data_IF_162988332287
#
_entry.id   IF_162988332287
#
_cell.length_a   1.000
_cell.length_b   1.000
_cell.length_c   1.000
_cell.angle_alpha   90.00
_cell.angle_beta   90.00
_cell.angle_gamma   90.00
#
_symmetry.space_group_name_H-M   'P 1'
#
loop_
_entity.id
_entity.type
_entity.pdbx_description
1 polymer ?
#
# COMPACT_ATOMS: atom_id res chain seq x y z
N UNK A 1 9.76 -26.57 11.58
CA UNK A 1 9.28 -25.98 12.43
C UNK A 1 8.03 -26.85 12.78
N UNK A 2 7.85 -27.48 13.85
CA UNK A 2 6.16 -27.98 13.89
C UNK A 2 5.23 -27.45 13.88
N UNK A 3 3.92 -28.42 13.66
CA UNK A 3 2.58 -27.52 13.78
C UNK A 3 2.44 -27.61 15.35
N UNK A 4 1.93 -26.54 16.01
CA UNK A 4 1.92 -27.07 16.92
C UNK A 4 -0.30 -26.77 17.03
N UNK A 5 -1.21 -27.71 17.70
CA UNK A 5 -2.15 -27.76 18.07
C UNK A 5 -2.44 -27.12 19.12
N UNK A 6 -3.45 -26.22 19.08
CA UNK A 6 -3.88 -25.22 20.44
C UNK A 6 -4.60 -26.04 21.14
N UNK A 7 -5.39 -26.98 21.02
CA UNK A 7 -6.55 -28.02 22.35
C UNK A 7 -5.94 -29.71 21.75
N UNK A 8 -5.06 -30.16 21.87
CA UNK A 8 -4.64 -31.49 21.26
C UNK A 8 -5.17 -32.94 22.11
N UNK A 9 -6.35 -32.29 23.26
CA UNK A 9 -6.67 -33.78 23.59
C UNK A 9 -8.71 -33.66 23.26
N UNK A 10 -8.73 -32.20 22.71
CA UNK A 10 -10.14 -32.29 21.98
C UNK A 10 -10.07 -32.47 20.41
N UNK A 11 -8.72 -31.99 19.56
CA UNK A 11 -8.73 -32.37 18.50
C UNK A 11 -7.22 -32.74 18.56
N UNK A 12 -6.69 -34.01 17.40
CA UNK A 12 -5.64 -34.55 17.44
C UNK A 12 -4.81 -33.22 16.12
N UNK A 13 -3.78 -33.32 15.82
CA UNK A 13 -3.24 -33.12 14.64
C UNK A 13 -4.01 -33.73 13.40
N UNK A 14 -3.88 -35.08 13.35
CA UNK A 14 -5.04 -35.95 12.59
C UNK A 14 -5.88 -35.64 11.91
N UNK A 15 -6.67 -35.68 12.67
CA UNK A 15 -8.09 -35.44 13.21
C UNK A 15 -8.69 -33.98 12.07
N UNK A 16 -7.66 -32.55 12.63
CA UNK A 16 -7.53 -31.45 11.99
C UNK A 16 -7.03 -32.07 10.17
N UNK A 17 -6.29 -32.55 10.19
CA UNK A 17 -5.52 -33.01 9.18
C UNK A 17 -6.86 -33.97 8.02
N UNK A 18 -7.43 -34.58 8.72
CA UNK A 18 -8.87 -35.24 7.92
C UNK A 18 -9.79 -34.36 7.90
N UNK A 19 -10.07 -33.52 8.37
CA UNK A 19 -10.94 -32.34 8.50
C UNK A 19 -11.03 -31.55 7.02
N UNK A 20 -9.36 -30.97 6.93
CA UNK A 20 -9.53 -29.84 6.28
C UNK A 20 -8.95 -30.77 4.52
N UNK A 21 -9.11 -32.41 4.54
CA UNK A 21 -9.16 -33.05 3.42
C UNK A 21 -10.50 -33.23 2.71
N UNK A 22 -11.24 -33.37 4.03
CA UNK A 22 -12.58 -33.61 3.93
C UNK A 22 -14.04 -32.63 3.73
N UNK A 23 -13.51 -31.54 4.34
CA UNK A 23 -14.77 -30.08 4.45
C UNK A 23 -13.78 -29.40 3.55
N UNK A 24 -12.85 -29.65 3.09
CA UNK A 24 -12.43 -28.36 2.40
C UNK A 24 -11.38 -27.34 2.88
N UNK A 25 -10.49 -26.78 2.52
CA UNK A 25 -9.71 -25.84 3.02
C UNK A 25 -10.12 -24.86 3.19
N UNK A 26 -11.07 -24.33 2.55
CA UNK A 26 -12.06 -22.91 2.75
C UNK A 26 -12.82 -22.72 4.06
N UNK A 27 -13.75 -24.30 4.00
CA UNK A 27 -14.34 -24.39 5.52
C UNK A 27 -13.69 -24.66 6.73
N UNK A 28 -12.36 -25.56 6.51
CA UNK A 28 -11.41 -25.39 7.96
C UNK A 28 -11.08 -23.84 8.22
N UNK A 29 -10.42 -23.61 7.27
CA UNK A 29 -9.84 -22.19 7.73
C UNK A 29 -11.16 -21.39 8.26
N UNK A 30 -12.23 -21.07 7.97
CA UNK A 30 -13.06 -20.45 8.20
C UNK A 30 -13.51 -21.16 10.02
N UNK A 31 -13.64 -22.30 10.00
CA UNK A 31 -14.15 -23.13 11.01
C UNK A 31 -13.07 -22.98 12.33
N UNK A 32 -11.93 -23.79 11.86
CA UNK A 32 -10.53 -23.88 12.29
C UNK A 32 -9.43 -23.19 12.64
N UNK A 33 -9.46 -21.99 11.93
CA UNK A 33 -8.21 -21.60 11.81
C UNK A 33 -8.99 -19.74 12.13
N UNK A 34 -10.65 -19.56 12.40
CA UNK A 34 -11.07 -18.48 12.40
C UNK A 34 -10.64 -17.38 11.04
N UNK A 35 -10.09 -18.26 9.84
CA UNK A 35 -10.08 -17.72 8.86
C UNK A 35 -11.02 -17.67 7.81
N UNK A 36 -11.87 -16.44 7.43
CA UNK A 36 -13.48 -16.86 6.33
C UNK A 36 -13.14 -16.79 5.26
N UNK A 37 -11.83 -16.12 5.00
CA UNK A 37 -11.71 -16.04 3.75
C UNK A 37 -10.81 -16.78 2.60
N UNK A 38 -11.39 -17.50 1.56
CA UNK A 38 -10.45 -18.46 0.91
C UNK A 38 -9.28 -17.74 0.06
N UNK A 39 -7.82 -18.48 0.74
CA UNK A 39 -6.62 -17.64 0.05
C UNK A 39 -6.95 -18.20 -1.87
N UNK A 40 -7.34 -18.73 -2.23
CA UNK A 40 -7.40 -18.99 -3.69
C UNK A 40 -8.43 -17.76 -4.26
N UNK A 41 -9.13 -17.58 -3.94
CA UNK A 41 -10.46 -17.29 -4.47
C UNK A 41 -9.66 -14.77 -4.41
N UNK A 42 -8.17 -15.08 -3.18
CA UNK A 42 -7.87 -13.47 -3.67
C UNK A 42 -6.81 -13.64 -4.56
N UNK A 43 -6.95 -11.84 -4.84
CA UNK A 43 -5.60 -12.00 -6.04
C UNK A 43 -4.38 -11.46 -5.95
N UNK A 44 -4.02 -11.54 -4.27
CA UNK A 44 -2.89 -12.01 -4.09
C UNK A 44 -2.68 -13.16 -3.40
N UNK A 45 -0.98 -13.99 -4.15
CA UNK A 45 -0.60 -14.83 -2.73
C UNK A 45 0.45 -14.46 -1.98
N UNK A 46 0.57 -14.53 -0.79
CA UNK A 46 1.70 -14.29 0.06
C UNK A 46 3.38 -14.49 -0.81
N UNK A 47 3.26 -16.01 -1.13
CA UNK A 47 4.15 -16.01 -2.38
C UNK A 47 4.74 -15.41 -2.72
N UNK A 48 4.04 -14.40 -3.44
CA UNK A 48 4.54 -13.34 -4.51
C UNK A 48 5.19 -12.26 -3.95
N UNK A 49 5.04 -11.83 -2.80
CA UNK A 49 5.64 -10.36 -1.82
C UNK A 49 7.35 -11.05 -1.34
N UNK A 50 7.78 -9.96 -2.03
CA UNK A 50 9.02 -10.02 -1.91
C UNK A 50 9.68 -9.07 -0.82
N UNK A 51 10.63 -8.87 -0.43
CA UNK A 51 11.70 -8.08 0.60
C UNK A 51 12.28 -7.64 0.40
N UNK A 52 12.47 -6.26 0.86
CA UNK A 52 13.69 -5.24 0.87
C UNK A 52 14.14 -5.29 2.32
N UNK A 53 15.44 -5.19 2.51
CA UNK A 53 16.00 -4.36 3.72
C UNK A 53 16.63 -2.58 3.56
N UNK A 54 15.93 -1.63 3.80
CA UNK A 54 15.84 -0.42 4.05
C UNK A 54 17.72 -0.09 3.77
N UNK A 55 18.27 -0.84 5.09
CA UNK A 55 19.45 -0.38 5.12
C UNK A 55 20.76 -0.85 4.05
N UNK A 56 20.14 -1.38 3.01
CA UNK A 56 21.13 -2.23 2.27
C UNK A 56 20.56 -1.24 0.80
N UNK A 57 20.01 -0.11 1.16
CA UNK A 57 19.73 0.80 -0.62
C UNK A 57 19.86 2.23 -0.11
N UNK A 58 20.42 2.86 -0.60
CA UNK A 58 21.06 4.01 -0.77
C UNK A 58 19.78 4.80 -1.39
N UNK A 59 18.63 5.11 -0.70
CA UNK A 59 17.48 6.38 -1.27
C UNK A 59 18.38 7.45 -1.52
N UNK A 60 19.23 7.72 -1.41
CA UNK A 60 20.00 9.02 -1.83
C UNK A 60 20.08 9.32 -3.16
N UNK A 61 20.66 8.27 -3.63
CA UNK A 61 20.74 8.03 -4.99
C UNK A 61 20.11 8.91 -6.13
N UNK A 62 20.16 9.61 -7.01
CA UNK A 62 20.21 10.46 -8.17
C UNK A 62 18.84 9.48 -8.55
N UNK A 63 19.15 8.16 -9.13
CA UNK A 63 17.88 7.54 -9.55
C UNK A 63 16.86 6.92 -8.47
N UNK A 64 16.44 7.71 -7.65
CA UNK A 64 15.09 7.09 -6.31
C UNK A 64 14.44 8.53 -7.36
N UNK A 65 12.86 8.36 -7.17
CA UNK A 65 11.88 9.24 -7.52
C UNK A 65 11.03 8.38 -6.26
N UNK A 66 10.05 9.67 -5.43
CA UNK A 66 9.18 9.43 -4.65
C UNK A 66 7.93 9.97 -4.94
N UNK A 67 7.17 8.93 -4.70
CA UNK A 67 5.49 8.98 -5.10
C UNK A 67 4.78 8.40 -3.55
N UNK A 68 3.73 9.81 -3.55
CA UNK A 68 3.00 9.36 -2.16
C UNK A 68 1.67 9.82 -2.71
N UNK A 69 0.91 8.61 -1.99
CA UNK A 69 -0.63 9.05 -2.04
C UNK A 69 -1.53 8.70 -0.66
N UNK A 70 -2.50 9.35 -1.28
CA UNK A 70 -3.45 9.17 0.09
C UNK A 70 -5.21 8.94 -0.40
N UNK A 71 -5.29 8.09 0.24
CA UNK A 71 -6.51 7.47 0.36
C UNK A 71 -7.08 7.89 1.96
N UNK A 72 -7.83 9.17 1.61
CA UNK A 72 -8.36 9.01 3.56
C UNK A 72 -9.20 8.73 3.66
N UNK A 73 -9.86 8.41 4.97
CA UNK A 73 -11.15 7.69 4.93
C UNK A 73 -11.72 9.29 5.75
N UNK A 74 -12.94 9.47 5.83
CA UNK A 74 -13.77 10.89 6.19
C UNK A 74 -14.71 10.26 7.16
N UNK A 75 -14.44 9.30 7.82
CA UNK A 75 -15.46 8.56 8.73
C UNK A 75 -15.68 9.50 9.83
N UNK A 76 -16.45 9.67 10.66
CA UNK A 76 -16.04 10.30 11.87
C UNK A 76 -16.67 9.91 13.60
N UNK A 77 -16.42 8.34 13.15
CA UNK A 77 -16.47 7.42 14.25
C UNK A 77 -15.24 6.61 14.42
N UNK A 78 -15.07 6.44 15.89
CA UNK A 78 -14.16 5.14 15.91
C UNK A 78 -13.93 4.14 15.02
N UNK A 79 -15.32 3.48 14.57
CA UNK A 79 -15.43 2.37 13.52
C UNK A 79 -15.42 2.47 12.34
N UNK A 80 -14.58 3.67 11.91
CA UNK A 80 -14.86 4.38 10.37
C UNK A 80 -13.35 3.57 10.01
N UNK A 81 -13.43 3.60 8.33
CA UNK A 81 -12.48 2.83 7.80
C UNK A 81 -10.94 3.49 7.85
N UNK A 82 -10.23 2.93 7.45
CA UNK A 82 -8.45 3.18 7.48
C UNK A 82 -8.47 4.23 6.48
N UNK A 83 -7.61 5.75 7.01
CA UNK A 83 -6.92 6.25 6.25
C UNK A 83 -5.47 5.48 5.61
N UNK A 84 -5.48 5.30 4.16
CA UNK A 84 -3.64 4.89 4.09
C UNK A 84 -2.89 5.90 3.31
N UNK A 85 -1.91 6.12 3.62
CA UNK A 85 -0.80 7.18 3.14
C UNK A 85 0.21 5.94 2.75
N UNK A 86 0.36 5.83 1.22
CA UNK A 86 1.76 4.66 1.32
C UNK A 86 2.40 5.84 0.48
N UNK A 87 3.83 5.39 0.32
CA UNK A 87 5.24 6.02 -0.03
C UNK A 87 5.67 4.93 -1.20
N UNK A 88 5.91 5.36 -2.11
CA UNK A 88 6.82 4.73 -2.78
C UNK A 88 7.80 4.93 -3.43
N UNK A 89 9.24 4.34 -3.61
CA UNK A 89 10.57 5.39 -3.56
C UNK A 89 11.17 4.14 -5.62
N UNK A 90 10.48 4.97 -6.20
CA UNK A 90 10.51 4.52 -7.63
C UNK A 90 12.30 4.55 -8.01
N UNK A 91 13.34 3.12 -8.12
CA UNK A 91 14.21 2.79 -8.54
C UNK A 91 13.68 3.45 -10.70
N UNK A 92 14.88 4.62 -10.97
CA UNK A 92 13.88 4.63 -12.42
C UNK A 92 15.21 3.80 -13.60
N UNK A 93 16.27 3.42 -13.00
CA UNK A 93 17.13 2.59 -13.70
C UNK A 93 16.53 1.01 -13.69
N UNK A 94 16.20 0.60 -13.15
CA UNK A 94 15.21 -0.87 -12.93
C UNK A 94 13.82 -0.77 -12.99
N UNK A 95 13.09 0.60 -12.41
CA UNK A 95 11.42 0.54 -12.74
C UNK A 95 10.81 -0.46 -11.42
N UNK A 96 12.07 -0.67 -10.45
CA UNK A 96 11.40 -1.37 -9.49
C UNK A 96 10.71 -0.26 -8.10
N UNK A 97 9.64 -0.48 -7.97
CA UNK A 97 8.87 0.44 -6.97
C UNK A 97 9.27 -0.39 -5.23
N UNK A 98 10.13 0.57 -4.55
CA UNK A 98 9.67 0.16 -3.31
C UNK A 98 8.87 1.10 -2.12
N UNK A 99 8.13 0.04 -1.62
CA UNK A 99 7.12 0.55 -0.74
C UNK A 99 8.24 0.70 0.82
N UNK A 100 8.16 2.27 0.73
CA UNK A 100 9.45 2.98 1.41
C UNK A 100 8.54 3.55 2.77
N UNK A 101 6.86 3.26 3.07
CA UNK A 101 6.74 3.88 4.09
C UNK A 101 5.15 3.01 3.41
N UNK A 102 4.25 2.24 4.51
CA UNK A 102 2.61 2.03 4.19
C UNK A 102 2.19 2.65 5.43
N UNK A 103 1.63 3.59 5.83
CA UNK A 103 1.15 4.14 7.21
C UNK A 103 -0.70 4.02 6.81
N UNK A 104 -0.96 3.24 7.60
CA UNK A 104 -2.41 2.29 7.54
C UNK A 104 -3.04 2.78 8.90
N UNK A 105 -3.93 3.45 9.32
CA UNK A 105 -4.34 3.82 10.61
C UNK A 105 -5.69 4.70 10.31
N UNK A 106 -6.57 4.13 11.84
CA UNK A 106 -7.73 5.12 11.57
C UNK A 106 -7.54 6.39 12.11
N UNK A 107 -7.55 7.39 11.66
CA UNK A 107 -7.72 8.75 12.06
C UNK A 107 -8.59 10.05 11.97
N UNK A 108 -8.30 11.02 12.28
CA UNK A 108 -9.66 12.15 12.38
C UNK A 108 -8.79 12.87 10.79
N UNK A 109 -9.55 13.20 10.06
CA UNK A 109 -8.97 13.66 8.85
C UNK A 109 -8.11 15.28 9.36
N UNK A 110 -8.32 16.16 10.17
CA UNK A 110 -7.09 17.06 10.12
C UNK A 110 -6.02 16.60 10.73
N UNK A 111 -6.00 15.29 11.49
CA UNK A 111 -4.72 14.30 10.97
C UNK A 111 -4.18 14.33 10.09
N UNK A 112 -4.56 13.83 9.15
CA UNK A 112 -4.15 13.60 7.50
C UNK A 112 -3.51 14.36 7.38
N UNK A 113 -3.47 15.99 7.29
CA UNK A 113 -2.68 16.50 6.58
C UNK A 113 -1.45 17.13 7.28
N UNK A 114 -1.44 17.06 8.62
CA UNK A 114 -0.02 16.87 9.88
C UNK A 114 0.39 15.66 9.10
N UNK A 115 0.19 14.13 9.24
CA UNK A 115 0.94 12.98 8.86
C UNK A 115 1.48 13.18 7.69
N UNK A 116 0.92 13.82 6.41
CA UNK A 116 1.35 13.76 5.14
C UNK A 116 2.75 14.69 5.16
N UNK A 117 2.21 16.12 5.93
CA UNK A 117 3.44 17.35 6.03
C UNK A 117 4.50 16.49 6.77
N UNK A 118 4.39 15.84 7.82
CA UNK A 118 4.88 15.32 8.70
C UNK A 118 6.51 14.06 7.91
N UNK A 119 5.20 13.59 6.75
CA UNK A 119 5.93 12.17 6.28
C UNK A 119 7.05 12.92 4.76
N UNK A 120 6.61 14.17 4.26
CA UNK A 120 7.21 15.04 3.53
C UNK A 120 8.40 15.35 4.22
N UNK A 121 8.45 15.47 5.61
CA UNK A 121 9.80 16.40 6.12
C UNK A 121 10.57 15.00 6.36
N UNK A 122 10.41 14.04 6.97
CA UNK A 122 10.65 12.30 7.06
C UNK A 122 11.65 12.20 5.72
N UNK A 123 10.71 12.16 5.16
CA UNK A 123 11.34 12.01 3.77
C UNK A 123 13.03 12.94 3.01
N UNK A 124 12.39 14.30 2.72
CA UNK A 124 13.85 15.33 3.15
C UNK A 124 14.81 14.64 3.76
N UNK A 125 14.57 14.28 5.35
CA UNK A 125 15.93 14.01 6.19
C UNK A 125 16.61 13.09 5.82
N UNK A 126 15.98 12.13 5.45
CA UNK A 126 16.11 10.62 5.34
C UNK A 126 17.00 10.71 3.82
N UNK A 127 16.50 10.87 2.60
CA UNK A 127 17.06 10.80 1.42
C UNK A 127 17.19 12.18 0.68
N UNK A 128 17.56 13.27 1.23
CA UNK A 128 17.52 14.45 0.78
C UNK A 128 16.68 15.14 -0.62
N UNK A 129 15.74 14.34 -0.68
CA UNK A 129 14.43 14.86 -1.68
C UNK A 129 12.91 14.57 -0.77
N UNK A 130 12.42 15.29 -1.27
CA UNK A 130 10.94 15.37 -1.07
C UNK A 130 9.82 14.86 -2.15
N UNK A 131 8.80 14.35 -2.00
CA UNK A 131 7.80 13.37 -3.04
C UNK A 131 8.49 14.59 -4.47
N UNK A 132 8.02 13.43 -5.32
CA UNK A 132 8.28 14.27 -6.87
C UNK A 132 6.78 14.73 -7.51
N UNK A 133 5.61 14.01 -6.60
CA UNK A 133 4.50 13.93 -7.18
C UNK A 133 3.51 13.21 -5.46
N UNK A 134 2.44 14.12 -5.05
CA UNK A 134 1.51 13.56 -4.20
C UNK A 134 0.25 13.13 -4.37
N UNK A 135 -0.53 12.11 -4.56
CA UNK A 135 -1.84 11.94 -4.80
C UNK A 135 -2.55 11.90 -3.48
N UNK A 136 -3.58 12.82 -3.67
CA UNK A 136 -5.33 12.43 -3.15
C UNK A 136 -6.26 12.28 -4.09
N UNK A 137 -6.81 10.97 -3.49
CA UNK A 137 -8.29 11.25 -4.04
C UNK A 137 -9.12 12.30 -3.72
N UNK A 138 -10.03 12.66 -4.67
CA UNK A 138 -10.13 13.85 -4.96
C UNK A 138 -12.04 13.58 -4.95
N UNK A 139 -12.59 12.18 -4.80
CA UNK A 139 -14.09 12.32 -4.58
C UNK A 139 -14.95 13.12 -3.54
N UNK A 140 -16.11 13.76 -4.38
CA UNK A 140 -17.05 14.79 -3.91
C UNK A 140 -16.47 15.57 -2.57
N UNK A 141 -16.04 15.00 -1.81
CA UNK A 141 -15.37 15.88 0.10
C UNK A 141 -13.67 16.23 -0.20
N UNK A 142 -13.53 15.15 -0.86
CA UNK A 142 -12.03 15.58 -0.89
C UNK A 142 -11.09 16.69 -1.57
N UNK A 143 -11.65 17.07 -2.59
CA UNK A 143 -11.17 18.29 -3.11
C UNK A 143 -10.83 19.37 -1.70
N UNK A 144 -11.05 19.04 -0.71
CA UNK A 144 -10.89 19.78 0.26
C UNK A 144 -9.79 19.63 0.85
N UNK A 145 -9.60 18.61 0.91
CA UNK A 145 -8.17 17.91 1.13
C UNK A 145 -6.86 18.46 0.77
N UNK A 146 -6.85 18.48 -0.69
CA UNK A 146 -6.56 18.99 -1.25
C UNK A 146 -5.99 20.71 -1.43
N UNK A 147 -6.58 21.80 -1.15
CA UNK A 147 -6.93 22.72 -0.99
C UNK A 147 -6.07 23.17 0.62
N UNK A 148 -6.71 22.33 1.36
CA UNK A 148 -5.83 22.80 3.23
C UNK A 148 -4.56 22.28 2.73
N UNK A 149 -4.12 20.75 2.09
CA UNK A 149 -2.83 20.51 2.27
C UNK A 149 -1.81 21.52 1.79
N UNK A 150 -2.02 22.20 0.60
CA UNK A 150 -1.25 22.85 -0.13
C UNK A 150 -1.53 24.24 0.50
N UNK A 151 -2.30 24.99 1.46
CA UNK A 151 -2.25 25.91 2.14
C UNK A 151 -1.53 25.67 3.31
N UNK A 152 -1.56 24.04 4.03
CA UNK A 152 -0.51 23.89 5.23
C UNK A 152 0.90 23.79 4.78
N UNK A 153 0.95 23.40 3.93
CA UNK A 153 2.42 23.04 3.33
C UNK A 153 2.95 24.27 3.05
N UNK A 154 2.10 25.52 2.15
CA UNK A 154 2.57 27.01 1.45
C UNK A 154 3.57 27.62 3.29
N UNK A 155 2.30 27.41 4.40
CA UNK A 155 2.48 28.24 5.38
C UNK A 155 3.76 27.18 6.01
N UNK A 156 4.01 26.47 6.48
CA UNK A 156 5.62 25.72 6.93
C UNK A 156 6.45 25.38 5.98
N UNK A 157 6.65 26.43 3.84
CA UNK A 157 7.70 26.41 3.94
C UNK A 157 7.80 25.28 3.28
N UNK A 158 6.97 24.63 2.90
CA UNK A 158 7.18 23.20 2.45
C UNK A 158 6.72 23.03 1.34
N UNK A 159 7.20 22.53 -0.31
CA UNK A 159 7.01 22.58 -1.56
C UNK A 159 6.40 21.10 -1.42
N UNK A 160 5.22 20.95 -1.64
CA UNK A 160 4.66 20.04 -1.99
C UNK A 160 3.69 19.18 -3.47
N UNK A 161 4.17 18.62 -3.88
CA UNK A 161 3.58 18.44 -5.63
C UNK A 161 2.43 18.01 -5.59
N UNK A 162 1.05 18.67 -5.03
CA UNK A 162 -0.17 17.85 -4.96
C UNK A 162 -1.37 17.98 -6.42
N UNK A 163 -1.46 16.80 -6.41
CA UNK A 163 -2.00 16.13 -7.40
C UNK A 163 -3.41 15.52 -7.02
N UNK A 164 -4.53 16.18 -7.31
CA UNK A 164 -6.00 15.95 -7.30
C UNK A 164 -6.17 14.54 -8.09
N UNK A 165 -6.43 13.16 -7.86
CA UNK A 165 -6.72 12.52 -8.68
C UNK A 165 -8.15 11.75 -8.29
N UNK A 166 -9.27 11.59 -9.98
CA UNK A 166 -10.46 11.45 -9.84
C UNK A 166 -10.67 9.85 -10.04
N UNK A 167 -10.68 8.73 -9.77
CA UNK A 167 -10.89 7.81 -10.02
C UNK A 167 -12.60 7.47 -10.55
N UNK A 168 -12.34 6.60 -11.81
CA UNK A 168 -13.73 6.72 -12.94
C UNK A 168 -14.00 5.53 -12.83
N UNK A 169 -12.71 4.30 -12.87
CA UNK A 169 -12.55 2.67 -13.06
C UNK A 169 -12.86 2.51 -11.47
N UNK A 170 -13.67 0.95 -11.95
CA UNK A 170 -13.48 -0.33 -10.73
C UNK A 170 -12.29 -0.11 -10.03
N UNK A 171 -12.94 0.22 -8.72
CA UNK A 171 -11.39 -0.41 -7.39
C UNK A 171 -10.74 -1.67 -7.58
N UNK A 172 -11.85 -2.36 -7.78
CA UNK A 172 -11.50 -3.86 -7.70
C UNK A 172 -10.42 -3.95 -8.99
N UNK A 173 -10.79 -3.64 -10.35
CA UNK A 173 -10.19 -3.66 -11.71
C UNK A 173 -8.62 -3.36 -11.38
N UNK A 174 -8.74 -1.66 -10.61
CA UNK A 174 -7.47 -0.83 -9.95
C UNK A 174 -6.47 -1.86 -9.43
N UNK A 175 -7.00 -2.35 -8.70
CA UNK A 175 -5.94 -2.69 -7.62
C UNK A 175 -5.48 -4.25 -8.19
N UNK A 176 -6.06 -4.91 -9.04
CA UNK A 176 -6.12 -5.70 -9.64
C UNK A 176 -4.40 -5.88 -11.07
N UNK A 177 -4.59 -4.30 -10.97
CA UNK A 177 -3.30 -4.01 -12.09
C UNK A 177 -2.15 -4.26 -11.67
N UNK A 178 -2.01 -4.28 -9.89
CA UNK A 178 -0.54 -4.30 -9.12
C UNK A 178 -0.47 -6.01 -9.24
N UNK A 179 -1.41 -6.51 -9.66
CA UNK A 179 -0.97 -7.97 -9.79
C UNK A 179 0.47 -8.30 -10.59
N UNK A 180 0.70 -8.07 -11.44
CA UNK A 180 2.01 -8.36 -12.46
C UNK A 180 3.20 -7.78 -11.67
N UNK A 181 3.18 -6.88 -10.96
CA UNK A 181 3.97 -5.83 -10.74
C UNK A 181 4.52 -6.85 -9.82
N UNK A 182 3.62 -6.96 -8.69
CA UNK A 182 3.82 -8.05 -7.04
C UNK A 182 4.15 -9.49 -7.74
N UNK A 183 3.64 -10.06 -8.24
CA UNK A 183 4.22 -11.51 -8.66
C UNK A 183 5.45 -11.33 -9.94
N UNK A 184 5.70 -10.02 -10.03
CA UNK A 184 7.43 -10.56 -10.70
C UNK A 184 8.24 -9.32 -10.13
N UNK A 185 7.77 -8.90 -8.57
CA UNK A 185 8.86 -8.31 -7.94
C UNK A 185 9.33 -6.80 -8.80
N UNK A 186 8.61 -6.34 -9.33
CA UNK A 186 8.30 -4.98 -10.02
C UNK A 186 7.49 -3.97 -8.04
N UNK A 187 7.20 -4.54 -7.49
CA UNK A 187 6.92 -4.15 -6.21
C UNK A 187 7.80 -4.85 -5.22
N UNK A 188 8.49 -3.99 -3.87
CA UNK A 188 9.03 -4.85 -3.41
C UNK A 188 8.40 -3.92 -1.63
N UNK A 189 8.28 -4.91 -0.71
CA UNK A 189 7.96 -4.60 0.07
C UNK A 189 8.87 -4.53 1.88
N UNK A 190 8.78 -4.10 3.45
CA UNK A 190 9.27 -4.56 3.93
C UNK A 190 8.64 -5.23 5.20
N UNK A 191 9.48 -5.93 5.76
CA UNK A 191 8.78 -6.73 6.59
C UNK A 191 7.45 -6.37 7.48
N UNK A 192 8.10 -5.48 7.98
CA UNK A 192 6.95 -4.56 8.86
C UNK A 192 6.20 -4.01 9.00
N UNK A 193 5.75 -4.12 6.97
CA UNK A 193 4.07 -3.65 6.40
C UNK A 193 3.06 -4.51 6.61
N UNK A 194 2.71 -5.07 7.85
CA UNK A 194 2.34 -6.23 8.30
C UNK A 194 0.46 -5.85 7.78
N UNK A 195 0.14 -4.85 7.81
CA UNK A 195 -1.16 -4.48 7.76
C UNK A 195 -1.73 -4.28 5.81
N UNK A 196 -0.87 -3.76 5.24
CA UNK A 196 -0.83 -3.90 4.24
C UNK A 196 -0.70 -5.27 3.42
N UNK A 197 0.34 -5.85 3.80
CA UNK A 197 0.59 -6.92 3.25
C UNK A 197 -0.74 -8.19 3.41
N UNK A 198 -0.88 -7.92 4.56
CA UNK A 198 -2.27 -8.82 5.41
C UNK A 198 -4.01 -7.82 4.19
N UNK A 199 -3.91 -6.83 4.22
CA UNK A 199 -5.13 -6.46 3.33
C UNK A 199 -4.76 -6.90 1.65
N UNK A 200 -3.75 -6.56 1.62
CA UNK A 200 -3.48 -7.37 -0.26
C UNK A 200 -3.62 -8.90 0.00
N UNK A 201 -3.49 -9.60 0.95
CA UNK A 201 -3.22 -11.22 0.75
C UNK A 201 -4.88 -11.90 0.73
N UNK A 202 -5.54 -10.79 1.50
CA UNK A 202 -7.43 -11.21 1.52
C UNK A 202 -8.26 -10.24 0.50
N UNK A 203 -7.22 -9.38 -0.03
CA UNK A 203 -8.25 -8.87 -1.34
C UNK A 203 -8.77 -9.39 -2.79
N UNK A 204 -9.49 -9.61 -3.27
CA UNK A 204 -11.21 -8.63 -2.80
C UNK A 204 -11.88 -9.26 -1.72
N UNK A 205 -11.42 -9.99 -0.87
CA UNK A 205 -12.93 -10.80 0.50
C UNK A 205 -12.15 -10.04 1.33
N UNK A 206 -11.75 -9.23 1.51
CA UNK A 206 -10.95 -8.60 3.04
C UNK A 206 -11.90 -7.54 3.17
N UNK A 207 -12.21 -7.43 4.83
CA UNK A 207 -12.86 -6.10 5.08
C UNK A 207 -12.15 -4.99 4.82
N UNK A 208 -10.85 -4.17 5.08
CA UNK A 208 -10.93 -3.49 4.63
C UNK A 208 -9.36 -3.53 3.38
N UNK A 209 -9.21 -2.49 2.88
CA UNK A 209 -8.82 -2.60 0.94
C UNK A 209 -8.04 -1.01 1.14
N UNK A 210 -8.09 -0.34 2.24
CA UNK A 210 -7.69 1.13 2.12
C UNK A 210 -5.95 0.94 1.46
N UNK A 211 -5.62 0.13 2.29
CA UNK A 211 -4.05 0.18 1.65
C UNK A 211 -3.25 -0.68 0.61
N UNK A 212 -4.41 -1.30 -0.43
CA UNK A 212 -4.01 -1.49 -1.57
C UNK A 212 -4.39 -0.71 -2.57
N UNK A 213 -5.51 -0.02 -2.66
CA UNK A 213 -6.07 1.26 -3.09
C UNK A 213 -4.94 2.31 -3.31
N UNK A 214 -4.19 2.58 -1.51
CA UNK A 214 -3.27 3.59 -2.01
C UNK A 214 -2.61 3.16 -2.57
N UNK A 215 -1.96 2.10 -2.87
CA UNK A 215 -0.72 1.39 -3.04
C UNK A 215 -0.82 1.71 -4.92
N UNK A 216 -2.18 1.39 -5.29
CA UNK A 216 -2.43 1.30 -6.62
C UNK A 216 -2.16 3.18 -7.07
N UNK A 217 -2.74 3.73 -6.22
CA UNK A 217 -2.54 5.34 -6.49
C UNK A 217 -1.10 5.54 -6.78
N UNK A 218 -0.17 4.91 -5.62
CA UNK A 218 0.87 5.65 -5.32
C UNK A 218 1.74 5.26 -6.90
N UNK A 219 1.20 4.00 -7.09
CA UNK A 219 2.20 2.88 -8.37
C UNK A 219 1.78 3.82 -9.43
N UNK A 220 0.27 3.40 -9.53
CA UNK A 220 -0.04 4.57 -10.88
C UNK A 220 0.69 6.19 -11.32
N UNK A 221 0.56 6.74 -10.12
CA UNK A 221 1.53 8.27 -10.41
C UNK A 221 2.68 7.72 -10.51
N UNK A 222 3.42 6.61 -9.94
CA UNK A 222 5.26 6.51 -10.58
C UNK A 222 5.41 6.35 -11.93
N UNK A 223 4.44 5.38 -12.67
CA UNK A 223 4.26 5.37 -13.69
C UNK A 223 4.17 6.72 -14.72
N UNK A 224 3.35 7.62 -14.06
CA UNK A 224 2.57 8.73 -15.05
C UNK A 224 4.16 9.75 -15.45
N UNK A 225 4.64 9.46 -13.86
CA UNK A 225 5.93 10.46 -13.90
C UNK A 225 6.72 10.27 -14.78
N UNK A 226 7.48 8.59 -14.68
CA UNK A 226 8.23 8.21 -16.07
C UNK A 226 8.15 8.91 -17.58
N UNK A 227 6.62 8.34 -17.97
CA UNK A 227 6.14 8.97 -18.72
C UNK A 227 6.18 10.50 -19.19
N UNK A 228 6.35 11.13 -18.65
CA UNK A 228 6.49 12.81 -18.56
C UNK A 228 7.60 13.54 -18.54
N UNK A 229 8.96 12.61 -18.63
CA UNK A 229 10.15 13.01 -18.90
C UNK A 229 10.47 12.98 -20.12
N UNK A 230 10.74 14.03 -20.62
CA UNK A 230 11.09 14.01 -22.02
C UNK A 230 12.68 13.62 -22.35
N UNK A 231 11.94 12.21 -23.28
CA UNK A 231 13.45 11.42 -23.84
C UNK A 231 14.57 12.41 -24.48
N UNK A 232 15.09 13.61 -23.37
CA UNK A 232 16.57 13.65 -24.03
C UNK A 232 17.76 12.70 -23.51
N UNK A 233 17.75 12.53 -24.70
CA UNK A 233 18.93 11.92 -24.60
C UNK A 233 19.41 10.36 -25.86
N UNK A 234 18.69 10.25 -27.34
CA UNK A 234 18.99 9.08 -27.85
C UNK A 234 20.09 10.13 -28.74
N UNK A 235 20.87 9.92 -28.85
CA UNK A 235 22.16 10.56 -29.50
C UNK A 235 22.33 9.13 -30.70
N UNK A 236 22.02 9.05 -31.99
CA UNK A 236 22.28 8.27 -32.87
C UNK A 236 23.62 8.39 -33.30
#
# INVERSE_FOLDING_TARGET
AGSRVLWPQKLSYYDLRLMRLTEGEAAFNSEMQNQPIDPAACLFSEQWFRYFNPAEIDFRAARFRFYGYCDPSLGRSASSDYSAIITLALDTDSGVAYVWDADIQRRHPDRIIADILEKERLLRRETGRGYTLFGAETNQFQWFLKEQLARESAKQGLYLPIQGVRSTEDKGLRVESLQPDVKNGYILFRPDQTLLLHQLSQFPLGAHDDGPDALEGARTLSRRGVRGAPLTGLRL
#
